data_IF_839581531998
#
_entry.id   IF_839581531998
#
_cell.length_a   1.000
_cell.length_b   1.000
_cell.length_c   1.000
_cell.angle_alpha   90.00
_cell.angle_beta   90.00
_cell.angle_gamma   90.00
#
_symmetry.space_group_name_H-M   'P 1'
#
loop_
_entity.id
_entity.type
_entity.pdbx_description
1 polymer ?
#
# COMPACT_ATOMS: atom_id res chain seq x y z
N UNK A 1 14.26 -3.93 -14.01
CA UNK A 1 13.94 -2.55 -13.58
C UNK A 1 14.76 -1.41 -14.03
N UNK A 2 15.84 -1.40 -14.75
CA UNK A 2 16.90 -0.81 -15.01
C UNK A 2 16.88 0.06 -16.37
N UNK A 3 16.24 -1.16 -17.19
CA UNK A 3 16.55 -0.66 -18.74
C UNK A 3 15.04 -0.08 -18.89
N UNK A 4 14.02 -0.02 -18.38
CA UNK A 4 12.74 1.11 -18.56
C UNK A 4 13.04 2.80 -18.43
N UNK A 5 14.11 2.59 -17.71
CA UNK A 5 14.65 4.40 -17.23
C UNK A 5 14.90 4.79 -18.45
N UNK A 6 15.98 4.35 -19.58
CA UNK A 6 16.86 4.26 -20.47
C UNK A 6 16.22 4.32 -21.44
N UNK A 7 14.71 3.98 -21.94
CA UNK A 7 13.88 4.45 -22.74
C UNK A 7 13.00 5.76 -22.94
N UNK A 8 13.10 6.48 -22.06
CA UNK A 8 12.32 7.55 -21.81
C UNK A 8 12.66 8.71 -22.09
N UNK A 9 14.25 8.55 -21.85
CA UNK A 9 15.14 9.70 -22.31
C UNK A 9 15.27 10.00 -24.04
N UNK A 10 15.10 9.25 -24.85
CA UNK A 10 14.95 9.21 -26.06
C UNK A 10 13.55 9.36 -26.83
N UNK A 11 12.89 9.42 -26.37
CA UNK A 11 11.08 9.99 -27.55
C UNK A 11 11.64 11.48 -27.71
N UNK A 12 10.94 11.61 -28.60
CA UNK A 12 10.87 12.83 -29.51
C UNK A 12 10.36 13.88 -28.55
N UNK A 13 10.28 15.30 -28.46
CA UNK A 13 9.70 15.63 -27.65
C UNK A 13 8.14 16.25 -27.56
N UNK A 14 7.51 16.01 -28.97
CA UNK A 14 6.07 15.85 -29.45
C UNK A 14 5.52 14.59 -28.62
N UNK A 15 5.98 13.59 -28.64
CA UNK A 15 5.60 12.10 -28.31
C UNK A 15 4.79 11.70 -26.80
N UNK A 16 5.50 12.51 -25.76
CA UNK A 16 5.26 12.58 -24.39
C UNK A 16 3.91 13.27 -23.93
N UNK A 17 2.56 11.84 -24.09
CA UNK A 17 1.49 12.46 -23.34
C UNK A 17 1.50 13.04 -22.24
N UNK A 18 0.36 13.46 -21.54
CA UNK A 18 -0.21 14.92 -20.18
C UNK A 18 -0.10 13.70 -19.08
N UNK A 19 -0.29 12.18 -18.86
CA UNK A 19 -0.38 11.02 -18.04
C UNK A 19 1.07 10.83 -17.98
N UNK A 20 1.90 10.84 -18.89
CA UNK A 20 3.74 10.09 -18.63
C UNK A 20 4.31 10.97 -18.10
N UNK A 21 4.02 12.36 -18.50
CA UNK A 21 4.34 13.64 -17.70
C UNK A 21 4.11 14.01 -16.55
N UNK A 22 2.88 13.72 -16.14
CA UNK A 22 2.22 14.01 -14.63
C UNK A 22 2.52 12.38 -13.68
N UNK A 23 2.93 11.16 -14.22
CA UNK A 23 3.99 10.07 -13.93
C UNK A 23 5.19 10.39 -13.56
N UNK A 24 6.09 11.03 -14.26
CA UNK A 24 7.18 12.04 -14.16
C UNK A 24 7.44 12.57 -12.73
N UNK A 25 6.35 13.25 -12.88
CA UNK A 25 6.30 14.93 -11.66
C UNK A 25 5.69 13.47 -10.81
N UNK A 26 4.88 12.86 -10.40
CA UNK A 26 4.60 12.06 -8.72
C UNK A 26 5.97 11.04 -8.70
N UNK A 27 6.75 10.72 -9.58
CA UNK A 27 7.60 9.88 -9.44
C UNK A 27 8.98 10.82 -8.90
N UNK A 28 9.21 12.50 -9.18
CA UNK A 28 10.34 12.93 -8.20
C UNK A 28 9.70 13.20 -7.00
N UNK A 29 8.12 13.38 -6.85
CA UNK A 29 7.96 13.63 -5.12
C UNK A 29 8.26 12.25 -4.49
N UNK A 30 7.32 11.34 -4.91
CA UNK A 30 7.01 10.05 -3.92
C UNK A 30 8.06 9.14 -4.08
N UNK A 31 9.30 8.95 -5.07
CA UNK A 31 10.23 7.88 -5.02
C UNK A 31 11.73 8.50 -5.20
N UNK A 32 11.77 9.84 -6.06
CA UNK A 32 12.91 10.60 -5.44
C UNK A 32 12.98 11.54 -4.76
N UNK A 33 11.83 11.76 -4.01
CA UNK A 33 11.58 12.62 -2.68
C UNK A 33 12.36 14.42 -3.05
N UNK A 34 12.62 14.57 -4.20
CA UNK A 34 13.05 15.96 -4.87
C UNK A 34 12.85 16.77 -4.29
N UNK A 35 10.67 16.89 -4.15
CA UNK A 35 10.01 17.57 -3.74
C UNK A 35 9.13 17.40 -2.50
N UNK A 36 9.18 17.90 -1.61
CA UNK A 36 8.39 17.67 -0.75
C UNK A 36 7.05 18.18 -0.27
N UNK A 37 5.82 18.08 0.28
CA UNK A 37 4.72 18.66 0.83
C UNK A 37 5.30 20.04 1.10
N UNK A 38 4.63 21.05 0.46
CA UNK A 38 4.57 22.66 0.80
C UNK A 38 5.72 22.92 -0.24
N UNK A 39 6.38 22.29 -1.14
CA UNK A 39 7.87 22.73 -1.62
C UNK A 39 7.08 23.39 -3.29
N UNK A 40 7.86 24.60 -3.23
CA UNK A 40 7.33 24.81 -4.88
C UNK A 40 7.72 24.07 -6.03
N UNK A 41 7.32 23.77 -7.00
CA UNK A 41 7.68 23.19 -8.34
C UNK A 41 8.43 24.74 -8.85
N UNK A 42 9.41 24.51 -9.80
CA UNK A 42 9.99 24.95 -11.01
C UNK A 42 9.06 25.87 -12.16
N UNK A 43 9.35 26.80 -12.28
CA UNK A 43 8.28 27.04 -13.17
C UNK A 43 7.84 26.92 -14.32
N UNK A 44 7.01 26.93 -15.12
CA UNK A 44 6.69 25.97 -16.07
C UNK A 44 7.46 25.86 -17.66
N UNK A 45 8.18 27.17 -17.97
CA UNK A 45 9.28 26.98 -18.49
C UNK A 45 10.51 25.90 -18.19
N UNK A 46 11.01 26.21 -17.18
CA UNK A 46 12.07 25.63 -16.47
C UNK A 46 11.83 24.17 -16.66
N UNK A 47 10.97 23.56 -15.68
CA UNK A 47 10.32 22.30 -15.53
C UNK A 47 10.14 21.46 -17.22
N UNK A 48 9.22 22.05 -18.26
CA UNK A 48 8.90 21.67 -19.28
C UNK A 48 10.06 21.57 -19.63
N UNK A 49 10.87 22.27 -19.56
CA UNK A 49 13.03 21.93 -20.75
C UNK A 49 13.22 20.91 -19.67
N UNK A 50 13.21 20.86 -18.76
CA UNK A 50 13.65 19.76 -18.00
C UNK A 50 13.50 18.30 -18.61
N UNK A 51 12.06 17.97 -18.21
CA UNK A 51 11.22 17.26 -18.64
C UNK A 51 11.15 16.84 -20.28
N UNK A 52 11.52 17.91 -20.98
CA UNK A 52 11.72 17.72 -22.62
C UNK A 52 10.27 17.50 -23.12
N UNK A 53 9.25 18.07 -22.67
CA UNK A 53 7.88 18.36 -22.65
C UNK A 53 7.60 19.66 -23.26
N UNK A 54 6.19 19.72 -24.37
CA UNK A 54 5.67 21.16 -24.47
C UNK A 54 5.23 21.96 -23.19
N UNK A 55 4.95 23.24 -23.52
CA UNK A 55 4.52 23.85 -22.46
C UNK A 55 3.31 23.05 -21.83
N UNK A 56 2.22 23.24 -22.79
CA UNK A 56 1.26 22.87 -23.10
C UNK A 56 0.90 21.38 -22.48
N UNK A 57 1.75 20.44 -23.01
CA UNK A 57 1.94 19.07 -22.35
C UNK A 57 2.19 18.74 -21.01
N UNK A 58 3.25 19.66 -20.47
CA UNK A 58 3.04 20.32 -18.69
C UNK A 58 1.87 20.68 -17.82
N UNK A 59 1.61 21.93 -18.57
CA UNK A 59 -0.08 22.36 -18.22
C UNK A 59 -1.28 21.16 -18.07
N UNK A 60 -1.38 20.76 -18.93
CA UNK A 60 -2.36 19.67 -18.75
C UNK A 60 -2.00 18.42 -17.71
N UNK A 61 -0.74 17.79 -17.19
CA UNK A 61 0.12 17.26 -16.34
C UNK A 61 -0.18 17.61 -15.17
N UNK A 62 0.39 19.15 -15.07
CA UNK A 62 -0.22 19.73 -13.70
C UNK A 62 -1.56 19.86 -13.15
N UNK A 63 -2.56 20.07 -14.58
CA UNK A 63 -4.00 20.05 -14.60
C UNK A 63 -4.27 18.66 -13.84
N UNK A 64 -3.36 17.62 -14.28
CA UNK A 64 -4.28 16.26 -14.07
C UNK A 64 -3.75 16.26 -12.58
N UNK A 65 -2.40 16.19 -12.40
CA UNK A 65 -2.09 16.75 -10.78
C UNK A 65 -3.03 17.39 -9.61
N UNK A 66 -2.90 18.35 -10.13
CA UNK A 66 -4.00 19.20 -9.56
C UNK A 66 -5.56 18.66 -9.25
N UNK A 67 -6.34 18.07 -10.00
CA UNK A 67 -7.71 17.58 -9.90
C UNK A 67 -7.37 16.66 -8.94
N UNK A 68 -6.21 15.59 -8.93
CA UNK A 68 -5.75 14.52 -7.93
C UNK A 68 -5.52 14.79 -6.55
N UNK A 69 -5.37 16.36 -6.36
CA UNK A 69 -5.07 16.83 -5.45
C UNK A 69 -3.47 16.98 -4.99
N UNK A 70 -2.69 16.28 -6.08
CA UNK A 70 -1.32 16.12 -5.38
C UNK A 70 -0.70 17.75 -5.53
N UNK A 71 -1.21 18.39 -6.74
CA UNK A 71 -0.30 19.90 -6.56
C UNK A 71 -1.70 20.52 -6.44
N UNK A 72 -0.76 22.15 -5.80
CA UNK A 72 -2.14 23.14 -5.96
C UNK A 72 -1.41 24.44 -6.14
N UNK A 73 -2.39 24.65 -7.47
CA UNK A 73 -2.38 26.52 -7.97
C UNK A 73 -2.75 27.60 -7.07
N UNK A 74 -1.41 27.89 -6.60
CA UNK A 74 -1.70 29.30 -5.75
C UNK A 74 -1.63 30.53 -6.56
N UNK A 75 -2.72 31.43 -7.16
CA UNK A 75 -2.64 32.38 -8.16
C UNK A 75 -1.80 33.56 -7.71
N UNK A 76 -0.85 33.89 -8.72
CA UNK A 76 0.78 34.50 -8.89
C UNK A 76 1.98 33.94 -7.86
N UNK A 77 1.62 32.65 -7.61
CA UNK A 77 2.70 32.83 -6.90
C UNK A 77 3.44 31.01 -6.97
N UNK A 78 2.32 30.02 -7.96
CA UNK A 78 3.31 28.88 -8.54
C UNK A 78 2.20 27.93 -8.20
N UNK A 79 2.69 26.57 -8.83
CA UNK A 79 2.47 25.32 -8.59
C UNK A 79 3.68 24.95 -7.34
N UNK A 80 2.16 24.07 -6.33
CA UNK A 80 2.92 23.64 -4.77
C UNK A 80 2.68 22.30 -4.65
N UNK A 81 3.13 21.52 -3.97
CA UNK A 81 3.18 19.97 -3.78
C UNK A 81 1.93 20.68 -2.93
N UNK A 82 0.75 19.55 -3.21
CA UNK A 82 -0.12 19.75 -1.85
C UNK A 82 -0.21 19.01 -0.46
N UNK A 83 -0.57 19.85 0.30
CA UNK A 83 -0.45 19.19 1.63
C UNK A 83 -1.98 18.31 1.71
N UNK A 84 -2.87 18.54 0.58
CA UNK A 84 -4.03 17.16 0.46
C UNK A 84 -3.26 15.77 -0.21
N UNK A 85 -2.30 15.96 -0.45
CA UNK A 85 -1.73 14.97 -1.60
C UNK A 85 -1.61 13.91 -0.51
N UNK A 86 -2.36 12.73 -1.10
CA UNK A 86 -1.93 11.41 -0.26
C UNK A 86 -1.93 11.21 1.36
N UNK A 87 -3.17 10.75 1.68
CA UNK A 87 -2.76 10.56 3.32
C UNK A 87 -1.07 9.75 3.14
N UNK A 88 -0.06 10.55 3.18
CA UNK A 88 1.47 10.33 3.10
C UNK A 88 1.29 9.19 4.31
N UNK A 89 2.41 7.54 3.77
CA UNK A 89 2.72 6.42 4.94
C UNK A 89 3.15 7.41 5.98
N UNK A 90 3.73 8.68 6.04
CA UNK A 90 4.29 9.92 7.37
C UNK A 90 3.24 10.15 7.96
N UNK A 91 2.20 10.83 7.15
CA UNK A 91 1.20 11.56 8.28
C UNK A 91 0.31 10.35 8.73
N UNK A 92 0.33 9.42 8.24
CA UNK A 92 -0.01 7.93 9.12
C UNK A 92 0.28 7.76 10.45
N UNK A 93 1.90 8.11 10.34
CA UNK A 93 2.97 7.55 11.16
C UNK A 93 2.39 8.39 12.46
N UNK A 94 2.27 9.55 11.94
CA UNK A 94 1.71 10.45 12.97
C UNK A 94 0.07 10.49 13.98
N UNK A 95 -0.24 9.58 12.78
CA UNK A 95 -1.90 9.01 13.24
C UNK A 95 -1.87 8.17 14.05
N UNK A 96 -0.87 7.19 13.80
CA UNK A 96 -0.80 5.94 14.63
C UNK A 96 0.22 6.23 16.09
N UNK A 97 -1.00 7.14 16.77
CA UNK A 97 -0.80 7.03 17.88
C UNK A 97 -0.82 6.11 19.02
N UNK A 98 -1.38 4.86 18.52
CA UNK A 98 -1.93 3.62 19.09
C UNK A 98 -1.68 2.45 18.47
N UNK A 99 -0.99 1.39 19.04
CA UNK A 99 -1.71 -0.33 18.09
C UNK A 99 -2.50 -0.30 17.81
N UNK A 100 -3.54 -0.03 19.31
CA UNK A 100 -5.09 0.10 19.30
C UNK A 100 -5.92 0.11 18.11
N UNK A 101 -5.53 1.60 17.74
CA UNK A 101 -6.26 2.15 16.88
C UNK A 101 -6.18 1.11 15.10
N UNK A 102 -4.78 0.75 15.10
CA UNK A 102 -4.58 0.11 13.94
C UNK A 102 -5.38 -1.17 13.76
N UNK A 103 -5.27 -1.92 15.06
CA UNK A 103 -5.94 -3.26 15.29
C UNK A 103 -6.86 -3.39 14.96
N UNK A 104 -8.11 -2.07 14.94
CA UNK A 104 -9.02 -1.44 15.27
C UNK A 104 -9.66 -1.71 13.89
N UNK A 105 -9.00 -0.90 13.19
CA UNK A 105 -8.76 -0.63 11.73
C UNK A 105 -8.62 -2.21 11.01
N UNK A 106 -7.68 -2.86 11.51
CA UNK A 106 -7.61 -4.20 11.02
C UNK A 106 -8.93 -5.17 11.56
N UNK A 107 -9.29 -4.75 12.14
CA UNK A 107 -10.84 -6.05 12.52
C UNK A 107 -11.88 -5.06 11.58
N UNK A 108 -12.49 -3.72 11.45
CA UNK A 108 -13.06 -3.56 10.66
C UNK A 108 -12.60 -3.82 9.04
N UNK A 109 -11.68 -4.12 8.25
CA UNK A 109 -11.72 -4.56 7.01
C UNK A 109 -10.81 -5.84 6.45
N UNK A 110 -10.22 -6.34 7.59
CA UNK A 110 -9.65 -7.68 7.07
C UNK A 110 -10.56 -9.01 7.55
N UNK A 111 -11.54 -9.03 8.11
CA UNK A 111 -12.69 -10.37 7.67
C UNK A 111 -13.15 -9.93 6.29
N UNK A 112 -13.55 -8.66 5.98
CA UNK A 112 -14.73 -8.31 4.75
C UNK A 112 -13.25 -8.64 3.81
N UNK A 113 -11.96 -8.26 3.93
CA UNK A 113 -11.59 -8.65 2.61
C UNK A 113 -10.94 -10.47 2.50
N UNK A 114 -10.92 -11.19 3.62
CA UNK A 114 -10.90 -12.53 3.64
C UNK A 114 -11.96 -13.31 3.50
N UNK A 115 -13.54 -12.54 3.39
CA UNK A 115 -14.93 -13.06 2.79
C UNK A 115 -15.11 -12.80 1.54
N UNK A 116 -14.67 -11.62 1.16
CA UNK A 116 -14.48 -11.00 -0.52
C UNK A 116 -13.08 -12.07 -0.97
N UNK A 117 -12.17 -12.56 -0.59
CA UNK A 117 -11.10 -13.37 -1.36
C UNK A 117 -11.59 -14.55 -1.41
N UNK A 118 -12.10 -15.34 -0.59
CA UNK A 118 -12.88 -16.26 -0.23
C UNK A 118 -13.36 -16.63 -1.55
N UNK A 119 -14.47 -15.58 -2.11
CA UNK A 119 -15.24 -15.30 -3.21
C UNK A 119 -14.73 -15.53 -4.27
N UNK A 120 -13.56 -14.66 -4.38
CA UNK A 120 -13.03 -14.26 -5.68
C UNK A 120 -11.94 -14.37 -6.01
N UNK A 121 -11.02 -14.76 -5.37
CA UNK A 121 -9.59 -15.16 -6.21
C UNK A 121 -9.49 -16.49 -7.21
N UNK A 122 -8.65 -16.05 -8.09
CA UNK A 122 -8.46 -17.71 -8.53
C UNK A 122 -7.60 -18.59 -7.66
N UNK A 123 -7.32 -18.94 -8.60
CA UNK A 123 -6.58 -20.71 -7.89
C UNK A 123 -5.58 -20.17 -7.40
N UNK A 124 -4.72 -19.19 -8.63
CA UNK A 124 -3.22 -19.09 -8.02
C UNK A 124 -3.19 -18.37 -7.39
N UNK A 125 -3.85 -17.08 -7.20
CA UNK A 125 -4.25 -16.49 -6.00
C UNK A 125 -4.66 -17.30 -4.74
N UNK A 126 -4.90 -18.33 -4.23
CA UNK A 126 -5.16 -18.60 -3.54
C UNK A 126 -4.23 -19.63 -2.82
N UNK A 127 -3.33 -20.26 -3.77
CA UNK A 127 -2.02 -20.95 -3.87
C UNK A 127 -1.09 -19.55 -3.49
N UNK A 128 -0.86 -18.52 -3.94
CA UNK A 128 -0.27 -17.54 -3.10
C UNK A 128 -0.56 -17.73 -1.85
N UNK A 129 -1.71 -17.24 -1.19
CA UNK A 129 -2.29 -17.05 0.27
C UNK A 129 -1.85 -18.45 1.10
N UNK A 130 -1.82 -19.74 0.49
CA UNK A 130 -1.44 -20.66 0.89
C UNK A 130 0.01 -20.69 0.97
N UNK A 131 0.98 -20.41 0.64
CA UNK A 131 2.16 -20.69 0.47
C UNK A 131 2.64 -19.78 1.18
N UNK A 132 2.23 -18.28 1.41
CA UNK A 132 2.30 -17.19 2.65
C UNK A 132 2.20 -17.42 4.04
N UNK A 133 0.91 -17.88 4.08
CA UNK A 133 0.84 -18.81 5.39
C UNK A 133 1.59 -19.93 6.09
N UNK A 134 1.62 -20.25 4.49
CA UNK A 134 2.90 -21.33 5.23
C UNK A 134 4.35 -21.06 5.87
N UNK A 135 4.68 -20.19 4.92
CA UNK A 135 5.43 -19.65 5.38
C UNK A 135 5.63 -18.84 6.73
N UNK A 136 4.77 -18.08 7.17
CA UNK A 136 4.36 -17.91 8.68
C UNK A 136 4.41 -18.78 9.64
N UNK A 137 3.83 -20.09 9.11
CA UNK A 137 3.67 -21.28 10.13
C UNK A 137 5.31 -21.50 10.39
N UNK A 138 6.15 -22.13 8.89
CA UNK A 138 7.77 -22.30 9.26
C UNK A 138 8.65 -21.04 10.47
N UNK A 139 7.92 -20.30 10.31
CA UNK A 139 8.43 -18.92 11.03
C UNK A 139 8.45 -19.23 12.74
N UNK A 140 7.35 -19.14 12.78
CA UNK A 140 6.69 -19.81 14.15
C UNK A 140 7.32 -20.75 14.67
N UNK A 141 7.26 -21.81 13.74
CA UNK A 141 8.27 -22.87 14.12
C UNK A 141 9.52 -23.18 14.34
N UNK A 142 10.03 -22.41 14.13
CA UNK A 142 11.59 -22.33 13.78
C UNK A 142 11.90 -21.18 15.17
N UNK A 143 11.15 -20.44 15.61
CA UNK A 143 11.32 -19.14 16.94
C UNK A 143 11.75 -17.87 15.87
N UNK A 144 11.59 -18.04 14.64
CA UNK A 144 12.37 -16.63 13.50
C UNK A 144 11.27 -15.21 13.70
N UNK A 145 11.59 -14.28 13.28
CA UNK A 145 10.54 -13.32 13.08
C UNK A 145 9.98 -13.45 11.94
N UNK A 146 8.67 -13.27 12.20
CA UNK A 146 7.68 -13.40 10.74
C UNK A 146 7.01 -12.77 10.14
N UNK A 147 7.25 -11.26 10.86
CA UNK A 147 6.80 -9.95 10.60
C UNK A 147 6.44 -10.01 9.15
N UNK A 148 7.91 -9.97 8.35
CA UNK A 148 7.46 -9.98 7.04
C UNK A 148 6.81 -10.92 5.98
N UNK A 149 6.67 -12.05 5.98
CA UNK A 149 5.60 -13.31 6.02
C UNK A 149 4.53 -13.16 6.30
N UNK A 150 4.21 -12.48 7.33
CA UNK A 150 2.48 -12.27 8.04
C UNK A 150 2.48 -10.83 7.19
N UNK A 151 2.77 -9.74 7.00
CA UNK A 151 2.71 -9.00 6.41
C UNK A 151 2.16 -9.68 4.85
N UNK A 152 2.93 -10.59 3.99
CA UNK A 152 2.32 -10.94 2.64
C UNK A 152 1.23 -11.79 2.87
N UNK A 153 1.05 -12.75 3.50
CA UNK A 153 0.01 -13.46 3.61
C UNK A 153 -1.22 -12.47 3.56
N UNK A 154 -1.34 -11.25 4.61
CA UNK A 154 -2.55 -10.43 4.81
C UNK A 154 -2.70 -9.87 3.41
N UNK A 155 -1.79 -9.05 2.65
CA UNK A 155 -1.84 -8.47 1.46
C UNK A 155 -1.92 -9.17 -0.08
N UNK A 156 -1.68 -10.29 0.59
CA UNK A 156 -1.98 -11.38 -0.64
C UNK A 156 -4.06 -11.76 -0.69
N UNK A 157 -4.77 -12.02 0.47
CA UNK A 157 -5.72 -11.82 1.09
C UNK A 157 -6.19 -10.68 0.45
N UNK A 158 -5.55 -9.14 1.06
CA UNK A 158 -6.42 -8.16 0.21
C UNK A 158 -6.23 -8.23 -1.29
N UNK A 159 -5.20 -8.38 -2.00
CA UNK A 159 -5.17 -8.21 -3.55
C UNK A 159 -5.84 -8.73 -3.96
N UNK A 160 -6.61 -10.36 -3.07
CA UNK A 160 -7.45 -11.45 -3.84
C UNK A 160 -9.03 -11.03 -3.93
N UNK A 161 -9.15 -9.73 -3.18
CA UNK A 161 -10.35 -9.28 -3.34
C UNK A 161 -10.51 -8.62 -4.50
N UNK A 162 -10.22 -8.44 -5.34
CA UNK A 162 -9.95 -7.55 -6.70
C UNK A 162 -10.68 -6.18 -6.46
N UNK A 163 -10.50 -5.69 -5.40
CA UNK A 163 -11.05 -4.09 -5.46
C UNK A 163 -9.77 -3.46 -5.22
N UNK A 164 -9.76 -3.13 -6.56
CA UNK A 164 -9.22 -1.50 -6.64
C UNK A 164 -8.86 -0.74 -5.68
N UNK A 165 -9.58 -0.63 -4.97
CA UNK A 165 -8.94 0.59 -3.57
C UNK A 165 -8.81 -0.12 -1.95
N UNK A 166 -8.93 -1.30 -1.90
CA UNK A 166 -8.56 -2.28 -1.28
C UNK A 166 -6.89 -2.34 -1.04
N UNK A 167 -6.85 -3.00 -2.91
CA UNK A 167 -5.61 -2.66 -3.48
C UNK A 167 -4.59 -1.58 -3.17
N UNK A 168 -5.33 -0.67 -2.91
CA UNK A 168 -4.28 1.05 -2.72
C UNK A 168 -4.05 1.38 -1.22
N UNK A 169 -5.13 1.24 -0.45
CA UNK A 169 -5.42 1.37 0.69
C UNK A 169 -4.92 0.41 1.43
N UNK A 170 -4.80 -0.97 1.57
CA UNK A 170 -4.18 -1.49 2.61
C UNK A 170 -2.88 -1.96 2.73
N UNK A 171 -1.98 -1.59 1.54
CA UNK A 171 -0.72 -1.02 2.28
C UNK A 171 -0.48 -0.58 2.73
N UNK A 172 -1.21 0.76 3.14
CA UNK A 172 -0.59 1.62 3.77
C UNK A 172 -1.03 1.23 4.74
N UNK A 173 -1.94 0.74 5.83
CA UNK A 173 -2.62 0.30 6.89
C UNK A 173 -1.29 -0.36 7.27
N UNK A 174 -0.67 -2.04 6.52
CA UNK A 174 0.30 -2.85 6.55
C UNK A 174 1.61 -2.01 7.30
N UNK A 175 1.96 -0.82 6.26
CA UNK A 175 2.97 -0.09 6.74
C UNK A 175 3.09 0.28 8.07
N UNK A 176 1.80 0.92 8.47
CA UNK A 176 2.04 1.02 9.55
C UNK A 176 1.85 0.41 10.53
N UNK A 177 1.42 -0.93 10.55
CA UNK A 177 1.28 -2.26 11.36
C UNK A 177 2.80 -2.25 11.54
N UNK A 178 3.53 -2.73 10.79
CA UNK A 178 5.00 -2.80 10.86
C UNK A 178 5.88 -2.35 11.41
N UNK A 179 5.45 -0.66 11.46
CA UNK A 179 6.22 0.07 12.36
C UNK A 179 6.11 -0.24 13.75
N UNK A 180 4.65 -0.32 14.09
CA UNK A 180 4.11 -0.42 15.26
C UNK A 180 4.72 -2.19 15.79
N UNK A 181 4.34 -2.60 15.31
CA UNK A 181 5.14 -4.25 15.40
C UNK A 181 6.07 -4.32 16.17
N UNK A 182 7.33 -3.44 15.55
CA UNK A 182 8.47 -3.46 15.44
C UNK A 182 9.27 -3.20 16.83
N UNK A 183 8.22 -2.44 17.44
CA UNK A 183 8.69 -1.66 18.97
C UNK A 183 7.69 -2.51 19.82
N UNK A 184 7.33 -4.08 19.31
CA UNK A 184 6.83 -4.50 20.59
C UNK A 184 6.94 -5.96 20.48
N UNK A 185 7.39 -6.73 19.22
CA UNK A 185 7.43 -7.85 19.16
C UNK A 185 9.15 -8.47 20.49
N UNK A 186 8.76 -8.77 21.98
CA UNK A 186 9.22 -9.52 22.61
C UNK A 186 8.68 -10.41 23.45
N UNK A 187 7.74 -10.48 23.07
CA UNK A 187 6.64 -11.98 23.32
C UNK A 187 6.68 -13.02 22.84
N UNK A 188 7.29 -14.15 23.44
CA UNK A 188 7.13 -15.17 22.46
C UNK A 188 5.83 -16.41 22.63
N UNK A 189 5.08 -16.03 23.24
CA UNK A 189 3.27 -16.89 24.04
C UNK A 189 2.52 -16.77 22.48
N UNK A 190 2.56 -15.93 21.70
CA UNK A 190 1.53 -15.25 20.54
C UNK A 190 1.58 -16.17 19.71
N UNK A 191 2.40 -17.11 19.65
CA UNK A 191 2.64 -18.12 18.26
C UNK A 191 1.55 -19.27 18.03
N UNK A 192 1.11 -19.89 19.01
CA UNK A 192 0.37 -20.95 18.77
C UNK A 192 -1.23 -20.42 18.36
N UNK A 193 -1.49 -19.41 19.06
CA UNK A 193 -3.34 -19.43 18.54
C UNK A 193 -3.17 -18.34 16.77
N UNK A 194 -2.13 -17.75 16.71
CA UNK A 194 -1.75 -17.58 15.23
C UNK A 194 -1.91 -18.30 14.52
N UNK A 195 -1.31 -19.51 14.80
CA UNK A 195 -0.81 -20.32 14.16
C UNK A 195 -2.11 -21.67 13.33
N UNK A 196 -2.99 -21.47 14.63
CA UNK A 196 -4.09 -22.66 14.37
C UNK A 196 -5.57 -21.11 13.32
N UNK A 197 -5.59 -19.99 13.74
CA UNK A 197 -6.10 -18.78 13.38
C UNK A 197 -5.52 -18.72 11.09
N UNK A 198 -4.15 -19.03 11.12
CA UNK A 198 -3.85 -18.69 10.03
C UNK A 198 -4.39 -20.22 8.91
N UNK A 199 -3.99 -21.22 9.51
CA UNK A 199 -4.58 -22.43 9.18
C UNK A 199 -5.93 -22.40 8.67
N UNK A 200 -7.20 -21.58 9.78
CA UNK A 200 -8.25 -21.47 9.49
C UNK A 200 -8.38 -20.90 8.25
N UNK A 201 -8.33 -20.05 8.09
CA UNK A 201 -8.06 -18.95 7.26
C UNK A 201 -7.86 -19.39 5.62
N UNK A 202 -7.00 -20.16 5.60
CA UNK A 202 -6.62 -21.26 4.75
C UNK A 202 -7.57 -21.75 3.78
N UNK A 203 -7.56 -22.52 5.28
CA UNK A 203 -8.75 -24.08 4.89
C UNK A 203 -10.04 -23.62 4.27
N UNK A 204 -10.67 -22.16 4.78
CA UNK A 204 -11.71 -21.22 4.72
C UNK A 204 -12.08 -21.18 3.23
N UNK A 205 -10.86 -20.35 2.59
CA UNK A 205 -10.30 -19.77 1.17
C UNK A 205 -10.28 -20.68 0.69
N UNK A 206 -9.95 -21.56 0.95
CA UNK A 206 -9.73 -22.75 -0.35
C UNK A 206 -11.20 -23.39 -0.29
N UNK A 207 -11.82 -24.03 0.68
CA UNK A 207 -13.27 -24.17 0.26
C UNK A 207 -14.35 -23.18 -0.36
N UNK A 208 -13.79 -22.12 -0.22
CA UNK A 208 -14.67 -20.81 -1.16
C UNK A 208 -15.96 -20.87 0.16
N UNK A 209 -15.29 -21.02 1.65
CA UNK A 209 -16.58 -20.84 2.67
C UNK A 209 -16.40 -19.53 2.99
N UNK A 210 -16.80 -18.47 2.36
CA UNK A 210 -16.71 -16.76 2.75
C UNK A 210 -17.19 -16.71 4.17
N UNK A 211 -18.08 -16.91 4.84
CA UNK A 211 -18.36 -16.65 6.22
C UNK A 211 -17.25 -17.37 7.21
N UNK A 212 -16.64 -18.39 6.97
CA UNK A 212 -15.69 -19.12 7.67
C UNK A 212 -14.23 -18.27 7.26
N UNK A 213 -14.07 -17.74 6.55
CA UNK A 213 -13.02 -16.80 6.28
C UNK A 213 -12.37 -15.68 7.13
N UNK A 214 -13.84 -14.93 6.74
CA UNK A 214 -14.55 -13.70 7.57
C UNK A 214 -14.17 -13.79 9.42
N UNK A 215 -14.75 -14.90 9.62
CA UNK A 215 -14.84 -15.27 11.10
C UNK A 215 -13.76 -15.42 11.81
N UNK A 216 -12.85 -16.25 10.25
CA UNK A 216 -11.19 -16.65 11.06
C UNK A 216 -10.30 -15.64 10.97
N UNK A 217 -10.01 -14.49 10.06
CA UNK A 217 -9.83 -13.16 10.25
C UNK A 217 -9.81 -12.70 11.38
N UNK A 218 -11.26 -12.70 11.75
CA UNK A 218 -12.05 -11.42 13.20
C UNK A 218 -11.22 -12.53 13.80
N UNK A 219 -10.90 -13.89 14.10
CA UNK A 219 -10.31 -14.16 15.59
C UNK A 219 -8.81 -14.06 15.60
N UNK A 220 -8.46 -14.29 14.42
CA UNK A 220 -7.24 -14.19 14.46
C UNK A 220 -6.43 -12.54 14.88
N UNK A 221 -7.36 -11.39 14.29
CA UNK A 221 -6.80 -9.89 14.79
C UNK A 221 -7.32 -9.87 16.31
N UNK A 222 -7.70 -10.33 16.73
CA UNK A 222 -8.59 -10.64 18.15
C UNK A 222 -7.73 -10.83 18.93
N UNK A 223 -7.12 -12.00 18.60
CA UNK A 223 -6.64 -12.75 19.39
C UNK A 223 -4.95 -12.52 19.32
N UNK A 224 -4.72 -11.44 18.43
CA UNK A 224 -3.54 -10.37 18.07
C UNK A 224 -3.23 -9.55 19.23
N UNK A 225 -4.68 -8.79 19.06
CA UNK A 225 -5.36 -7.40 20.20
C UNK A 225 -4.98 -7.86 21.82
N UNK A 226 -5.54 -9.77 22.21
CA UNK A 226 -4.96 -9.53 23.27
C UNK A 226 -3.75 -9.82 24.08
N UNK A 227 -3.13 -9.54 23.18
CA UNK A 227 -0.92 -9.33 23.28
C UNK A 227 -0.64 -8.15 23.36
N UNK A 228 -1.03 -7.06 23.28
CA UNK A 228 -1.31 -5.86 22.74
C UNK A 228 -0.76 -5.54 24.30
#
# INVERSE_FOLDING_TARGET
>A
CVMMCAEVRNMPRSAMLPESTAQQILNMIETQHRFTVGDKLPNENDLAAELGVSRSTLREAIRILTTSGVLEIRRGKGTFVSANTVIDSADLNDIASGLDDLFEMRLMFEPDCAFLAAQRATQEEIDAICYYGEQVEKKILSGEDRTAEEQKFHESIANATHNAFVKQFMPVIFNAIKKGVIVMTRDKDVSADNLNDDRLIMDFIKKRNAEGARTAMRLHILHAMEHL
#
